data_IF_326677702504
#
_entry.id   IF_326677702504
#
_cell.length_a   1.000
_cell.length_b   1.000
_cell.length_c   1.000
_cell.angle_alpha   90.00
_cell.angle_beta   90.00
_cell.angle_gamma   90.00
#
_symmetry.space_group_name_H-M   'P 1'
#
loop_
_entity.id
_entity.type
_entity.pdbx_description
1 polymer ?
#
# COMPACT_ATOMS: atom_id res chain seq x y z
N UNK A 1 -39.16 15.94 -15.14
CA UNK A 1 -39.12 14.71 -15.47
C UNK A 1 -37.63 14.46 -16.33
N UNK A 2 -37.52 15.05 -16.99
CA UNK A 2 -36.11 14.96 -18.09
C UNK A 2 -35.00 15.28 -17.51
N UNK A 3 -34.97 16.32 -16.83
CA UNK A 3 -33.73 16.74 -16.20
C UNK A 3 -33.17 15.67 -15.03
N UNK A 4 -34.42 15.64 -14.29
CA UNK A 4 -33.88 14.00 -13.34
C UNK A 4 -33.47 13.10 -14.00
N UNK A 5 -34.08 12.35 -14.91
CA UNK A 5 -33.37 11.27 -16.07
C UNK A 5 -31.89 11.46 -16.51
N UNK A 6 -31.69 12.73 -16.74
CA UNK A 6 -30.25 13.00 -17.06
C UNK A 6 -29.43 13.09 -15.73
N UNK A 7 -29.72 13.69 -15.02
CA UNK A 7 -28.66 13.92 -13.87
C UNK A 7 -28.57 12.47 -13.03
N UNK A 8 -29.60 11.41 -12.96
CA UNK A 8 -29.40 10.13 -12.22
C UNK A 8 -28.84 9.17 -13.52
N UNK A 9 -28.72 9.73 -14.36
CA UNK A 9 -28.15 8.71 -15.60
C UNK A 9 -26.54 9.53 -15.31
N UNK A 10 -26.34 10.66 -15.26
CA UNK A 10 -24.60 11.14 -14.98
C UNK A 10 -24.33 10.57 -13.99
N UNK A 11 -24.67 10.22 -12.91
CA UNK A 11 -24.95 9.79 -11.54
C UNK A 11 -24.20 8.38 -11.76
N UNK A 12 -24.94 7.74 -12.47
CA UNK A 12 -24.71 5.92 -12.38
C UNK A 12 -23.50 6.55 -13.56
N UNK A 13 -23.16 6.89 -14.81
CA UNK A 13 -21.91 7.12 -15.47
C UNK A 13 -20.39 7.41 -14.07
N UNK A 14 -20.61 8.88 -13.40
CA UNK A 14 -20.12 8.68 -12.67
C UNK A 14 -19.29 7.88 -11.84
N UNK A 15 -20.86 7.14 -11.05
CA UNK A 15 -20.05 6.23 -9.83
C UNK A 15 -19.16 5.27 -10.54
N UNK A 16 -19.27 4.77 -11.86
CA UNK A 16 -19.00 4.07 -12.49
C UNK A 16 -17.43 3.87 -13.07
N UNK A 17 -17.69 5.22 -13.35
CA UNK A 17 -15.90 5.82 -13.28
C UNK A 17 -15.36 5.35 -12.47
N UNK A 18 -15.79 5.98 -11.06
CA UNK A 18 -15.45 6.22 -9.47
C UNK A 18 -14.64 4.88 -9.04
N UNK A 19 -15.78 3.86 -9.20
CA UNK A 19 -15.25 2.42 -9.25
C UNK A 19 -14.34 1.87 -9.74
N UNK A 20 -14.42 2.22 -11.05
CA UNK A 20 -12.94 1.76 -11.84
C UNK A 20 -11.59 2.23 -11.34
N UNK A 21 -11.87 3.92 -11.60
CA UNK A 21 -10.55 4.14 -10.68
C UNK A 21 -10.15 4.20 -9.23
N UNK A 22 -11.10 3.41 -8.94
CA UNK A 22 -10.60 2.97 -7.06
C UNK A 22 -9.78 1.66 -7.43
N UNK A 23 -10.90 0.73 -8.20
CA UNK A 23 -9.67 -0.52 -8.57
C UNK A 23 -8.51 0.01 -8.82
N UNK A 24 -8.18 0.56 -10.62
CA UNK A 24 -6.43 0.88 -10.81
C UNK A 24 -5.89 1.10 -9.67
N UNK A 25 -6.89 1.77 -8.31
CA UNK A 25 -5.42 2.96 -7.43
C UNK A 25 -5.28 1.55 -6.04
N UNK A 26 -6.09 0.55 -6.04
CA UNK A 26 -5.85 -0.30 -5.10
C UNK A 26 -4.77 -1.35 -5.76
N UNK A 27 -4.54 -1.78 -7.44
CA UNK A 27 -4.07 -2.57 -7.54
C UNK A 27 -2.27 -1.65 -7.91
N UNK A 28 -2.64 -0.55 -7.79
CA UNK A 28 -1.02 0.46 -8.34
C UNK A 28 -0.54 0.63 -6.86
N UNK A 29 -1.38 0.69 -5.56
CA UNK A 29 -0.82 0.56 -4.25
C UNK A 29 -0.32 -0.63 -3.94
N UNK A 30 -0.71 -1.78 -4.24
CA UNK A 30 -0.19 -3.19 -3.64
C UNK A 30 0.97 -3.56 -4.73
N UNK A 31 1.18 -3.09 -6.19
CA UNK A 31 2.61 -3.06 -6.64
C UNK A 31 3.69 -2.39 -5.93
N UNK A 32 3.53 -1.02 -5.36
CA UNK A 32 4.07 -0.21 -4.96
C UNK A 32 4.46 -0.86 -3.88
N UNK A 33 3.28 -1.62 -3.02
CA UNK A 33 4.14 -1.74 -1.60
C UNK A 33 4.77 -3.07 -1.53
N UNK A 34 4.77 -3.99 -2.24
CA UNK A 34 5.54 -4.94 -3.25
C UNK A 34 7.00 -4.55 -3.19
N UNK A 35 6.96 -4.04 -4.40
CA UNK A 35 8.18 -2.81 -4.53
C UNK A 35 8.84 -2.50 -3.40
N UNK A 36 8.30 -2.04 -2.43
CA UNK A 36 8.96 -1.07 -1.18
C UNK A 36 9.18 -1.75 -0.42
N UNK A 37 8.61 -2.98 -0.14
CA UNK A 37 8.91 -3.94 0.84
C UNK A 37 9.63 -5.59 0.65
N UNK A 38 9.78 -5.30 -0.53
CA UNK A 38 11.16 -6.01 -1.64
C UNK A 38 12.29 -5.51 -1.18
N UNK A 39 13.22 -4.15 -1.30
CA UNK A 39 13.93 -3.58 -1.55
C UNK A 39 14.46 -2.80 -0.33
N UNK A 40 13.94 -2.80 0.74
CA UNK A 40 14.70 -2.26 1.84
C UNK A 40 15.29 -2.85 2.73
N UNK A 41 16.23 -2.88 2.93
CA UNK A 41 17.41 -3.81 3.85
C UNK A 41 17.72 -3.08 5.56
N UNK A 42 17.35 -1.73 5.03
CA UNK A 42 18.40 -0.51 6.30
C UNK A 42 16.93 -0.57 7.24
N UNK A 43 15.53 -0.36 6.88
CA UNK A 43 14.24 0.22 7.58
C UNK A 43 13.43 0.10 6.65
N UNK A 44 12.15 0.30 7.35
CA UNK A 44 10.85 0.54 6.55
C UNK A 44 9.71 1.68 7.13
N UNK A 45 8.76 1.74 6.87
CA UNK A 45 7.80 2.41 7.29
C UNK A 45 7.16 1.92 8.60
N UNK A 46 6.73 0.61 8.49
CA UNK A 46 6.12 -0.44 8.65
C UNK A 46 7.05 -1.02 10.39
N UNK A 47 8.01 -1.37 10.15
CA UNK A 47 8.71 -1.86 11.36
C UNK A 47 9.82 -1.14 11.79
N UNK A 48 10.14 0.33 11.85
CA UNK A 48 10.85 1.54 11.70
C UNK A 48 12.37 1.86 11.34
N UNK A 49 12.38 2.26 11.24
CA UNK A 49 13.98 3.01 10.79
C UNK A 49 15.19 3.06 11.90
N UNK A 50 14.84 2.21 13.23
CA UNK A 50 16.23 2.27 14.08
C UNK A 50 17.43 1.48 13.08
N UNK A 51 17.00 0.34 12.98
CA UNK A 51 18.75 0.09 11.87
C UNK A 51 18.97 0.92 10.97
N UNK A 52 18.59 2.28 11.02
CA UNK A 52 19.35 3.41 10.35
C UNK A 52 20.49 3.82 10.82
N UNK A 53 20.02 4.10 12.36
CA UNK A 53 21.30 5.08 13.14
C UNK A 53 22.33 3.67 13.86
N UNK A 54 22.05 2.75 13.85
CA UNK A 54 22.74 1.43 14.70
C UNK A 54 24.02 1.35 13.36
N UNK A 55 23.95 1.36 12.11
CA UNK A 55 24.69 1.29 10.82
C UNK A 55 26.15 2.21 10.75
N UNK A 56 25.34 2.90 11.23
CA UNK A 56 26.24 4.72 11.41
C UNK A 56 27.30 4.69 12.87
N UNK A 57 26.81 3.89 13.83
CA UNK A 57 27.20 4.34 15.10
C UNK A 57 27.91 3.05 15.33
N UNK A 58 27.74 1.70 15.31
CA UNK A 58 28.72 0.72 15.75
C UNK A 58 29.03 -0.54 15.01
N UNK A 59 30.14 -0.68 14.23
CA UNK A 59 30.56 -2.07 13.60
C UNK A 59 30.02 -3.25 14.99
N UNK A 60 28.68 -3.61 14.95
CA UNK A 60 28.49 -4.89 15.74
C UNK A 60 28.40 -5.53 14.71
N UNK A 61 28.53 -6.95 14.79
CA UNK A 61 28.81 -8.17 14.35
C UNK A 61 27.16 -8.32 14.09
N UNK A 62 27.67 -8.75 12.38
CA UNK A 62 26.73 -9.24 11.53
C UNK A 62 26.24 -10.65 12.19
N UNK A 63 24.92 -11.35 12.07
CA UNK A 63 24.18 -12.30 12.74
C UNK A 63 22.83 -11.80 12.84
N UNK A 64 22.30 -10.96 13.14
CA UNK A 64 20.65 -10.53 13.39
C UNK A 64 20.24 -9.54 12.39
N UNK A 65 20.50 -9.58 11.14
CA UNK A 65 19.95 -9.26 9.71
C UNK A 65 19.08 -10.67 9.18
N UNK A 66 18.12 -10.78 10.23
CA UNK A 66 16.82 -11.37 9.80
C UNK A 66 16.22 -10.63 8.39
N UNK A 67 16.65 -11.10 6.77
CA UNK A 67 15.94 -10.97 6.12
C UNK A 67 14.49 -10.85 6.55
N UNK A 68 14.34 -9.75 6.59
CA UNK A 68 12.95 -8.80 7.20
C UNK A 68 11.67 -9.92 6.11
N UNK A 69 11.35 -10.58 6.47
CA UNK A 69 10.37 -11.76 5.54
C UNK A 69 9.52 -11.12 5.78
N UNK A 70 8.73 -10.51 4.11
CA UNK A 70 7.56 -9.78 3.98
C UNK A 70 6.53 -10.61 4.39
N UNK A 71 5.74 -10.14 5.25
CA UNK A 71 4.72 -11.11 5.59
C UNK A 71 3.54 -10.34 5.03
N UNK A 72 2.22 -10.70 3.98
CA UNK A 72 1.33 -9.63 3.63
C UNK A 72 0.46 -9.43 4.83
N UNK A 73 0.63 -9.38 6.07
CA UNK A 73 0.21 -8.70 7.20
C UNK A 73 0.93 -7.58 7.44
N UNK A 74 2.02 -6.97 6.76
CA UNK A 74 2.89 -5.91 6.16
C UNK A 74 2.47 -4.91 4.95
N UNK A 75 1.44 -5.60 4.53
CA UNK A 75 0.73 -4.75 3.32
C UNK A 75 -0.42 -3.44 4.29
N UNK A 76 0.31 -2.68 5.07
CA UNK A 76 -1.05 -1.78 5.93
C UNK A 76 -1.56 -0.98 4.98
N UNK A 77 -1.81 -0.55 3.88
CA UNK A 77 -1.98 0.03 2.86
C UNK A 77 -2.72 -0.60 2.14
N UNK A 78 -2.40 -1.58 1.23
CA UNK A 78 -3.65 -2.41 0.51
C UNK A 78 -4.92 -3.12 2.20
N UNK A 79 -4.16 -3.27 3.35
CA UNK A 79 -5.17 -3.59 4.16
C UNK A 79 -5.85 -2.48 5.22
N UNK A 80 -5.66 -1.07 4.85
CA UNK A 80 -6.79 -0.12 4.67
C UNK A 80 -7.89 0.18 3.82
N UNK A 81 -7.99 -0.26 2.33
CA UNK A 81 -9.35 -0.43 2.22
C UNK A 81 -9.85 -1.75 2.40
N UNK A 82 -11.26 -1.33 2.76
CA UNK A 82 -12.22 -2.43 3.20
C UNK A 82 -12.76 -2.97 1.70
N UNK A 83 -12.55 -3.17 0.52
CA UNK A 83 -12.87 -3.43 -0.13
C UNK A 83 -11.50 -4.89 -0.71
N UNK A 84 -10.41 -4.46 -0.20
CA UNK A 84 -9.48 -5.38 -0.41
C UNK A 84 -9.11 -6.39 0.79
N UNK A 85 -9.84 -6.23 1.90
CA UNK A 85 -10.00 -7.12 3.17
C UNK A 85 -11.77 -7.93 2.65
N UNK A 86 -12.45 -7.66 1.95
CA UNK A 86 -13.09 -8.51 1.69
C UNK A 86 -13.59 -9.34 0.28
#
# INVERSE_FOLDING_TARGET
YEKCRKELHESILKKRTIDKKLTDLEDDIFDKETIYLSDNLSGNLIKGFENFTRTTHHHSNSTRFKKNQFTDDDRIFSLSSAVYIK
#
